data_IF_482661272914
#
_entry.id   IF_482661272914
#
_cell.length_a   1.000
_cell.length_b   1.000
_cell.length_c   1.000
_cell.angle_alpha   90.00
_cell.angle_beta   90.00
_cell.angle_gamma   90.00
#
_symmetry.space_group_name_H-M   'P 1'
#
loop_
_entity.id
_entity.type
_entity.pdbx_description
1 polymer ?
#
# COMPACT_ATOMS: atom_id res chain seq x y z
N UNK A 1 12.05 13.86 0.08
CA UNK A 1 10.64 12.96 0.64
C UNK A 1 11.07 11.22 0.87
N UNK A 2 10.25 10.21 1.36
CA UNK A 2 10.03 9.04 1.21
C UNK A 2 9.00 8.52 0.78
N UNK A 3 8.84 7.60 0.18
CA UNK A 3 7.25 7.28 -0.76
C UNK A 3 7.48 5.99 0.38
N UNK A 4 6.12 5.32 0.79
CA UNK A 4 6.36 4.47 1.96
C UNK A 4 4.92 3.45 1.36
N UNK A 5 5.35 2.35 0.90
CA UNK A 5 4.13 1.40 0.26
C UNK A 5 4.10 -0.13 1.05
N UNK A 6 2.87 0.02 1.76
CA UNK A 6 2.12 -1.28 2.64
C UNK A 6 1.17 -1.76 2.04
N UNK A 7 1.38 -3.02 2.14
CA UNK A 7 0.01 -3.52 1.93
C UNK A 7 -0.88 -3.80 3.42
N UNK A 8 -2.06 -3.88 2.93
CA UNK A 8 -3.26 -3.83 4.73
C UNK A 8 -3.74 -4.91 4.55
N UNK A 9 -3.25 -5.90 5.69
CA UNK A 9 -3.61 -7.27 5.94
C UNK A 9 -4.84 -6.65 7.41
N UNK A 10 -5.69 -8.03 7.97
CA UNK A 10 -6.71 -7.86 8.35
C UNK A 10 -5.86 -7.99 10.28
N UNK A 11 -4.89 -7.72 10.65
CA UNK A 11 -3.81 -7.92 11.55
C UNK A 11 -4.75 -6.64 12.66
N UNK A 12 -5.10 -5.75 12.56
CA UNK A 12 -5.34 -4.86 13.34
C UNK A 12 -6.33 -5.16 13.70
N UNK A 13 -7.25 -5.61 12.91
CA UNK A 13 -8.85 -6.26 13.33
C UNK A 13 -8.78 -7.44 14.05
N UNK A 14 -7.94 -8.30 13.63
CA UNK A 14 -8.03 -9.54 14.60
C UNK A 14 -7.29 -9.19 16.15
N UNK A 15 -6.15 -8.88 15.83
CA UNK A 15 -5.44 -7.92 17.16
C UNK A 15 -6.57 -7.23 17.87
N UNK A 16 -6.99 -5.89 17.36
CA UNK A 16 -8.21 -5.43 18.19
C UNK A 16 -9.49 -6.58 19.16
N UNK A 17 -9.71 -7.71 18.54
CA UNK A 17 -11.10 -8.05 18.29
C UNK A 17 -10.56 -9.49 19.47
N UNK A 18 -8.80 -9.87 19.38
CA UNK A 18 -8.41 -10.34 20.80
C UNK A 18 -7.62 -9.48 21.85
N UNK A 19 -7.96 -8.11 21.91
CA UNK A 19 -7.17 -7.11 22.84
C UNK A 19 -6.73 -7.67 24.37
N UNK A 20 -8.22 -8.41 25.08
CA UNK A 20 -7.61 -8.65 26.25
C UNK A 20 -6.68 -9.93 26.67
N UNK A 21 -6.63 -10.71 25.41
CA UNK A 21 -5.37 -11.75 25.75
C UNK A 21 -4.24 -11.12 25.09
N UNK A 22 -4.23 -10.16 24.61
CA UNK A 22 -2.73 -9.22 23.84
C UNK A 22 -2.00 -8.88 25.23
N UNK A 23 -0.50 -8.62 25.39
CA UNK A 23 0.04 -8.78 26.08
C UNK A 23 0.71 -7.15 25.13
N UNK A 24 0.45 -6.19 25.23
CA UNK A 24 1.28 -5.16 24.41
C UNK A 24 2.66 -4.60 24.89
N UNK A 25 3.93 -4.52 24.56
CA UNK A 25 5.09 -5.04 24.60
C UNK A 25 5.57 -3.11 24.05
N UNK A 26 5.36 -2.15 24.94
CA UNK A 26 6.17 -1.04 24.61
C UNK A 26 7.63 -1.39 24.60
N UNK A 27 8.51 -0.99 23.99
CA UNK A 27 9.66 -1.34 24.05
C UNK A 27 10.49 0.21 24.41
N UNK A 28 11.09 -0.19 25.61
CA UNK A 28 11.84 0.82 26.18
C UNK A 28 13.17 0.90 25.30
N UNK A 29 14.43 1.82 25.32
CA UNK A 29 15.26 1.76 24.59
C UNK A 29 16.03 0.79 26.06
N UNK A 30 15.83 -0.10 26.40
CA UNK A 30 16.88 -1.04 27.43
C UNK A 30 16.02 -2.51 27.43
N UNK A 31 16.97 -3.51 27.96
CA UNK A 31 17.01 -4.56 27.31
C UNK A 31 15.58 -5.56 28.22
N UNK A 32 14.86 -4.67 28.95
CA UNK A 32 13.91 -5.40 29.62
C UNK A 32 12.55 -4.63 29.06
N UNK A 33 11.34 -5.76 28.28
CA UNK A 33 10.06 -4.95 27.76
C UNK A 33 9.47 -5.18 29.18
N UNK A 34 8.65 -3.43 28.92
CA UNK A 34 7.79 -3.47 29.65
C UNK A 34 6.49 -3.96 29.37
N UNK A 35 5.78 -4.70 29.90
CA UNK A 35 4.33 -5.51 29.18
C UNK A 35 3.73 -4.04 30.28
N UNK A 36 2.49 -3.67 29.31
CA UNK A 36 1.82 -2.97 29.90
C UNK A 36 0.46 -3.05 29.57
N UNK A 37 -0.50 -3.14 30.21
CA UNK A 37 -2.02 -3.41 29.98
C UNK A 37 -2.52 -2.31 28.89
N UNK A 38 -2.93 -2.62 28.01
CA UNK A 38 -3.20 -1.16 27.03
C UNK A 38 -4.30 -0.43 27.75
N UNK A 39 -4.06 0.88 27.55
CA UNK A 39 -4.50 2.07 28.56
C UNK A 39 -5.87 1.69 27.81
N UNK A 40 -6.41 1.73 26.68
CA UNK A 40 -7.13 2.12 26.35
C UNK A 40 -8.57 0.49 25.81
N UNK A 41 -7.97 -0.47 26.94
CA UNK A 41 -8.86 -1.77 26.82
C UNK A 41 -10.51 -1.79 26.59
N UNK A 42 -10.65 -0.76 27.27
CA UNK A 42 -12.41 -0.73 27.92
C UNK A 42 -12.81 0.21 26.44
N UNK A 43 -12.25 1.36 26.19
CA UNK A 43 -12.68 1.93 24.93
C UNK A 43 -12.80 1.60 23.73
N UNK A 44 -11.70 0.59 23.48
CA UNK A 44 -11.59 0.03 22.02
C UNK A 44 -12.66 -1.51 22.37
N UNK A 45 -12.80 -1.66 23.54
CA UNK A 45 -14.06 -2.60 23.73
C UNK A 45 -15.31 -2.09 23.43
N UNK A 46 -16.02 -0.61 23.57
CA UNK A 46 -17.04 0.16 23.03
C UNK A 46 -16.68 0.27 21.98
N UNK A 47 -16.06 0.83 20.97
CA UNK A 47 -15.56 0.62 19.70
C UNK A 47 -15.92 -0.32 18.83
N UNK A 48 -15.52 -1.70 19.52
CA UNK A 48 -16.23 -3.00 19.31
C UNK A 48 -17.29 -3.80 19.49
N UNK A 49 -17.89 -3.41 20.55
CA UNK A 49 -19.55 -3.85 21.07
C UNK A 49 -20.54 -2.82 20.08
N UNK A 50 -19.75 -1.77 19.92
CA UNK A 50 -20.24 -1.05 18.73
C UNK A 50 -20.36 -1.85 17.82
N UNK A 51 -19.21 -2.43 17.09
CA UNK A 51 -19.58 -2.97 15.84
C UNK A 51 -18.54 -2.29 14.47
N UNK A 52 -17.52 -2.42 14.09
CA UNK A 52 -16.77 -1.75 13.00
C UNK A 52 -17.08 -0.99 12.15
N UNK A 53 -17.27 0.41 11.91
CA UNK A 53 -17.30 1.19 11.20
C UNK A 53 -19.04 1.55 11.24
N UNK A 54 -20.11 0.19 10.58
CA UNK A 54 -21.51 0.08 11.18
C UNK A 54 -22.18 0.38 12.05
N UNK A 55 -20.88 0.46 13.75
CA UNK A 55 -22.07 1.47 14.50
C UNK A 55 -22.02 2.97 14.62
N UNK A 56 -20.47 3.17 14.01
CA UNK A 56 -20.49 4.64 14.26
C UNK A 56 -21.22 5.16 12.80
N UNK A 57 -21.78 4.67 12.41
CA UNK A 57 -22.20 5.05 10.70
C UNK A 57 -23.23 4.08 10.58
N UNK A 58 -24.47 3.29 11.61
CA UNK A 58 -25.50 2.21 11.51
C UNK A 58 -26.26 2.56 10.01
N UNK A 59 -26.09 1.82 9.76
CA UNK A 59 -26.14 1.15 8.02
C UNK A 59 -25.69 1.62 6.90
N UNK A 60 -24.30 2.26 6.99
CA UNK A 60 -23.53 2.38 5.87
C UNK A 60 -22.21 2.12 5.81
N UNK A 61 -21.83 1.34 4.64
CA UNK A 61 -20.94 0.41 4.37
C UNK A 61 -19.31 1.43 4.31
N UNK A 62 -18.47 0.93 4.90
CA UNK A 62 -17.15 1.22 5.05
C UNK A 62 -16.34 2.10 4.07
N UNK A 63 -16.96 1.38 2.77
CA UNK A 63 -16.36 2.19 1.32
C UNK A 63 -17.29 3.56 1.47
N UNK A 64 -19.25 3.76 1.61
CA UNK A 64 -19.54 5.34 1.38
C UNK A 64 -19.27 6.00 2.12
N UNK A 65 -18.82 6.01 3.43
CA UNK A 65 -17.88 6.94 4.52
C UNK A 65 -16.75 7.27 3.90
N UNK A 66 -15.45 5.77 3.73
CA UNK A 66 -14.56 6.77 3.41
C UNK A 66 -14.55 7.79 2.31
N UNK A 67 -15.21 7.29 1.26
CA UNK A 67 -15.60 7.96 -0.13
C UNK A 67 -16.47 9.38 0.26
N UNK A 68 -17.32 9.90 0.82
CA UNK A 68 -17.86 10.62 1.49
C UNK A 68 -16.61 11.01 2.38
N UNK A 69 -16.03 10.92 3.18
CA UNK A 69 -15.04 11.61 4.12
C UNK A 69 -13.82 11.41 3.52
N UNK A 70 -12.85 11.46 2.68
CA UNK A 70 -11.84 11.33 2.60
C UNK A 70 -11.52 10.92 1.03
N UNK A 71 -12.34 10.99 0.04
CA UNK A 71 -12.33 11.04 -1.23
C UNK A 71 -11.63 12.85 -1.76
N UNK A 72 -10.89 13.06 -2.87
CA UNK A 72 -10.40 13.79 -3.49
C UNK A 72 -11.88 15.11 -3.79
N UNK A 73 -11.95 16.09 -3.01
CA UNK A 73 -12.76 17.13 -2.83
C UNK A 73 -14.08 16.86 -2.17
N UNK A 74 -13.55 15.98 -1.19
CA UNK A 74 -14.21 16.17 -0.16
C UNK A 74 -14.30 17.30 1.01
N UNK A 75 -14.98 17.94 1.45
CA UNK A 75 -15.15 18.87 2.24
C UNK A 75 -14.04 18.88 3.40
N UNK A 76 -12.99 19.50 3.72
CA UNK A 76 -12.14 19.49 4.81
C UNK A 76 -12.88 19.45 6.47
N UNK A 77 -13.63 19.83 6.16
CA UNK A 77 -14.54 20.16 7.42
C UNK A 77 -15.55 19.26 8.06
N UNK A 78 -16.15 18.22 7.44
CA UNK A 78 -17.56 17.56 7.64
C UNK A 78 -17.31 17.20 8.57
N UNK A 79 -18.93 17.01 9.53
CA UNK A 79 -19.29 16.19 10.53
C UNK A 79 -18.91 15.12 10.96
N UNK A 80 -18.47 14.17 10.03
CA UNK A 80 -18.19 13.13 9.99
C UNK A 80 -17.16 12.62 10.16
N UNK A 81 -15.97 13.70 9.86
CA UNK A 81 -14.12 13.64 9.90
C UNK A 81 -14.36 14.06 11.29
N UNK A 82 -15.25 15.60 12.02
CA UNK A 82 -14.72 15.76 13.33
C UNK A 82 -14.99 14.45 14.35
N UNK A 83 -16.58 14.02 14.43
CA UNK A 83 -16.77 12.71 14.87
C UNK A 83 -15.41 12.02 14.98
N UNK A 84 -14.85 11.77 14.18
CA UNK A 84 -13.93 10.29 13.89
C UNK A 84 -12.94 11.08 14.50
N UNK A 85 -12.34 12.06 14.07
CA UNK A 85 -11.03 12.62 15.27
C UNK A 85 -11.04 12.63 16.46
N UNK A 86 -12.57 12.84 16.77
CA UNK A 86 -13.12 12.64 18.79
C UNK A 86 -12.87 11.02 19.06
N UNK A 87 -13.11 10.40 17.90
CA UNK A 87 -13.25 8.61 18.51
C UNK A 87 -11.35 8.50 18.14
N UNK A 88 -10.78 9.08 17.72
CA UNK A 88 -9.42 8.85 17.27
C UNK A 88 -8.49 9.34 18.40
N UNK A 89 -8.82 10.69 19.02
CA UNK A 89 -8.53 10.89 19.97
C UNK A 89 -8.63 10.16 21.31
N UNK A 90 -10.12 10.21 21.45
CA UNK A 90 -10.60 8.76 22.55
C UNK A 90 -9.79 7.67 22.45
N UNK A 91 -9.86 7.35 21.95
CA UNK A 91 -8.69 5.82 21.93
C UNK A 91 -7.49 5.97 21.41
N UNK A 92 -6.84 7.07 21.91
CA UNK A 92 -5.33 7.07 21.35
C UNK A 92 -4.79 6.26 20.06
N UNK A 93 -5.29 6.65 18.74
CA UNK A 93 -4.90 5.71 17.75
C UNK A 93 -3.62 6.54 17.35
N UNK A 94 -2.91 7.95 17.64
CA UNK A 94 -1.75 8.35 17.28
C UNK A 94 -0.66 7.53 18.22
N UNK A 95 -0.43 7.28 19.12
CA UNK A 95 -0.13 6.43 19.75
C UNK A 95 0.31 4.68 19.67
N UNK A 96 -0.69 4.19 18.88
CA UNK A 96 -0.58 2.88 18.84
C UNK A 96 0.26 2.08 17.89
N UNK A 97 1.10 3.08 17.02
CA UNK A 97 2.33 2.88 16.16
C UNK A 97 3.63 2.52 17.59
N UNK A 98 3.19 3.06 18.91
CA UNK A 98 4.68 2.85 19.51
C UNK A 98 4.33 1.37 20.32
N UNK A 99 2.78 0.80 19.90
CA UNK A 99 2.87 -0.39 20.46
C UNK A 99 3.70 -1.38 19.47
N UNK A 100 4.18 -2.45 19.96
CA UNK A 100 4.94 -4.18 19.16
C UNK A 100 3.33 -4.83 19.12
N UNK A 101 2.81 -5.37 17.82
CA UNK A 101 1.30 -5.91 17.73
C UNK A 101 0.29 -5.40 17.72
N UNK A 102 0.48 -3.88 17.61
CA UNK A 102 -1.17 -3.73 17.40
C UNK A 102 -1.07 -4.05 15.63
N UNK A 103 -0.65 -4.21 14.58
CA UNK A 103 -0.51 -4.53 13.50
C UNK A 103 0.98 -4.86 12.71
N UNK A 104 1.23 -5.58 11.97
CA UNK A 104 1.95 -5.96 11.09
C UNK A 104 2.68 -5.02 10.57
N UNK A 105 1.87 -4.19 9.99
CA UNK A 105 2.14 -2.76 9.26
C UNK A 105 2.50 -1.81 9.99
N UNK A 106 2.29 -1.63 10.87
CA UNK A 106 2.81 -0.74 12.01
C UNK A 106 4.53 -1.35 12.24
N UNK A 107 4.51 -2.10 13.26
CA UNK A 107 5.65 -2.85 13.06
C UNK A 107 6.80 -2.74 12.39
N UNK A 108 6.53 -2.76 11.47
CA UNK A 108 7.52 -3.07 10.10
C UNK A 108 7.83 -2.01 9.67
N UNK A 109 6.90 -0.95 9.36
CA UNK A 109 7.32 0.59 9.07
C UNK A 109 8.44 1.03 9.98
N UNK A 110 7.32 0.95 11.83
CA UNK A 110 8.64 1.40 13.01
C UNK A 110 10.39 0.70 12.98
N UNK A 111 9.96 -0.67 12.88
CA UNK A 111 11.58 -0.98 13.02
C UNK A 111 12.35 -1.29 11.97
N UNK A 112 12.05 -0.93 10.62
CA UNK A 112 12.30 -0.22 9.29
C UNK A 112 13.24 1.02 9.44
N UNK A 113 12.60 1.71 10.44
CA UNK A 113 12.74 3.13 10.42
C UNK A 113 14.02 2.94 11.53
N UNK A 114 13.75 2.38 12.59
CA UNK A 114 14.97 2.24 13.67
C UNK A 114 16.56 1.71 12.86
N UNK A 115 15.86 0.53 12.06
CA UNK A 115 17.16 -0.13 11.39
C UNK A 115 17.96 0.90 10.38
N UNK A 116 17.24 1.36 9.66
CA UNK A 116 17.87 2.44 9.01
C UNK A 116 18.39 3.77 9.50
N UNK A 117 17.66 4.37 10.38
CA UNK A 117 17.97 5.81 10.58
C UNK A 117 19.47 5.58 11.88
N UNK A 118 19.95 4.57 11.86
CA UNK A 118 21.34 4.89 12.81
C UNK A 118 21.31 5.22 14.17
N UNK A 119 20.77 5.67 14.33
CA UNK A 119 20.40 7.34 15.09
C UNK A 119 19.56 7.12 16.81
N UNK A 120 19.52 6.81 17.42
CA UNK A 120 19.46 7.72 19.14
C UNK A 120 18.34 8.31 19.27
N UNK A 121 17.08 8.54 18.18
CA UNK A 121 16.16 9.34 18.62
C UNK A 121 14.84 9.01 18.39
N UNK A 122 14.13 8.36 19.51
CA UNK A 122 12.91 7.82 19.60
C UNK A 122 11.65 7.90 18.91
N UNK A 123 11.72 9.03 18.44
CA UNK A 123 10.53 9.63 17.75
C UNK A 123 10.62 10.06 16.27
N UNK A 124 11.52 9.31 15.66
CA UNK A 124 11.40 9.63 14.34
C UNK A 124 11.12 8.05 13.63
N UNK A 125 9.97 7.42 14.10
CA UNK A 125 9.83 6.38 13.44
C UNK A 125 8.22 6.71 12.79
N UNK A 126 7.67 7.87 13.14
CA UNK A 126 6.43 8.00 12.32
C UNK A 126 7.18 8.65 10.68
N UNK A 127 5.86 8.42 9.71
CA UNK A 127 6.13 8.95 8.46
C UNK A 127 6.11 10.90 8.48
N UNK A 128 7.57 11.31 8.25
CA UNK A 128 7.37 12.78 8.46
C UNK A 128 6.79 13.31 7.40
N UNK A 129 6.27 14.71 8.12
CA UNK A 129 5.08 15.38 6.98
C UNK A 129 5.51 15.88 6.09
N UNK A 130 6.51 15.26 5.74
CA UNK A 130 7.26 15.12 4.15
C UNK A 130 6.97 14.08 3.18
N UNK A 131 6.50 12.73 4.22
CA UNK A 131 6.90 11.46 3.34
C UNK A 131 4.91 11.38 3.22
N UNK A 132 4.88 10.67 2.32
CA UNK A 132 4.00 10.16 1.54
C UNK A 132 3.78 8.28 2.12
N UNK A 133 2.97 7.98 1.94
CA UNK A 133 2.25 6.53 2.79
C UNK A 133 1.04 6.13 2.01
N UNK A 134 1.61 4.67 1.01
CA UNK A 134 0.28 4.47 0.56
C UNK A 134 0.27 3.39 1.08
N UNK A 135 -1.07 2.63 1.44
CA UNK A 135 -1.94 1.54 2.58
C UNK A 135 -2.70 1.10 0.96
N UNK A 136 -2.23 -0.25 0.67
CA UNK A 136 -2.82 -1.09 -0.59
C UNK A 136 -4.13 -1.60 0.36
N UNK A 137 -5.40 -1.52 0.59
CA UNK A 137 -6.36 -2.12 0.95
C UNK A 137 -6.93 -2.89 0.12
N UNK A 138 -7.92 -3.97 0.27
CA UNK A 138 -8.53 -4.31 -0.81
C UNK A 138 -9.80 -3.95 -0.54
N UNK A 139 -11.03 -4.12 -1.58
CA UNK A 139 -12.39 -3.55 -1.45
C UNK A 139 -13.48 -4.01 -0.68
N UNK A 140 -12.73 -5.00 0.80
CA UNK A 140 -13.73 -5.90 1.40
C UNK A 140 -13.89 -4.87 2.79
N UNK A 141 -14.83 -4.49 3.18
CA UNK A 141 -15.23 -3.85 4.53
C UNK A 141 -14.39 -3.67 5.98
N UNK A 142 -13.57 -4.80 5.84
CA UNK A 142 -12.96 -5.08 7.48
C UNK A 142 -11.57 -5.18 6.09
N UNK A 143 -10.85 -5.10 4.86
CA UNK A 143 -9.57 -4.50 4.52
C UNK A 143 -9.51 -2.92 4.40
N UNK A 144 -10.67 -2.03 4.24
CA UNK A 144 -10.25 -0.27 4.16
C UNK A 144 -10.89 -0.04 5.38
N UNK A 145 -11.34 -0.93 6.53
CA UNK A 145 -11.34 -0.63 8.14
C UNK A 145 -10.05 -0.55 8.87
N UNK A 146 -9.22 -1.43 8.21
CA UNK A 146 -7.94 -2.16 8.83
C UNK A 146 -6.98 -0.60 8.13
N UNK A 147 -7.24 -0.49 6.83
CA UNK A 147 -6.51 0.13 6.51
C UNK A 147 -6.69 1.94 7.08
N UNK A 148 -7.57 2.34 7.52
CA UNK A 148 -8.42 3.04 8.00
C UNK A 148 -7.72 3.37 9.43
N UNK A 149 -7.66 2.59 10.49
CA UNK A 149 -7.27 2.44 11.83
C UNK A 149 -5.45 2.79 11.20
N UNK A 150 -4.80 1.84 10.56
CA UNK A 150 -3.47 1.98 10.11
C UNK A 150 -3.27 3.29 9.84
N UNK A 151 -3.75 3.90 8.72
CA UNK A 151 -3.95 5.43 8.37
C UNK A 151 -3.47 6.67 9.57
N UNK A 152 -4.92 6.52 10.50
CA UNK A 152 -4.94 7.20 11.45
C UNK A 152 -3.43 6.95 12.68
N UNK A 153 -2.97 5.59 12.76
CA UNK A 153 -1.69 5.63 13.70
C UNK A 153 -1.05 6.21 13.21
N UNK A 154 -0.33 5.84 11.59
CA UNK A 154 0.74 6.87 10.94
C UNK A 154 0.58 7.96 10.74
N UNK A 155 -0.85 8.49 10.88
CA UNK A 155 -0.84 10.23 10.65
C UNK A 155 -0.55 10.59 12.29
N UNK A 156 -0.25 10.28 13.11
CA UNK A 156 -0.42 10.02 14.63
C UNK A 156 -1.43 10.85 14.87
N UNK A 157 -2.59 10.05 14.56
CA UNK A 157 -4.21 10.81 14.99
C UNK A 157 -4.60 12.03 14.07
N UNK A 158 -4.11 12.70 12.95
CA UNK A 158 -4.25 13.92 12.30
C UNK A 158 -5.00 13.21 11.28
N UNK A 159 -6.24 12.78 11.38
CA UNK A 159 -7.20 12.25 10.05
C UNK A 159 -7.00 13.16 8.73
N UNK A 160 -6.58 14.34 8.98
CA UNK A 160 -6.55 15.40 8.24
C UNK A 160 -5.32 15.39 6.94
N UNK A 161 -4.81 14.57 7.55
CA UNK A 161 -3.62 13.97 6.89
C UNK A 161 -3.76 12.46 6.01
N UNK A 162 -5.06 12.15 6.48
CA UNK A 162 -5.09 10.99 5.46
C UNK A 162 -6.39 11.14 4.02
N UNK A 163 -6.30 10.55 3.03
CA UNK A 163 -6.61 10.76 1.64
C UNK A 163 -7.18 9.08 1.52
N UNK A 164 -8.32 9.12 0.65
CA UNK A 164 -8.68 7.39 -0.09
C UNK A 164 -8.97 7.80 -1.49
N UNK A 165 -8.12 6.95 -2.07
CA UNK A 165 -8.11 6.72 -3.37
C UNK A 165 -9.43 5.51 -3.53
N UNK A 166 -10.22 5.70 -4.12
CA UNK A 166 -11.13 4.59 -4.60
C UNK A 166 -10.85 3.71 -5.67
N UNK A 167 -10.64 4.63 -6.65
CA UNK A 167 -9.84 3.81 -8.01
C UNK A 167 -8.62 4.53 -8.45
N UNK A 168 -7.54 3.82 -9.33
CA UNK A 168 -6.63 4.05 -9.88
C UNK A 168 -6.84 3.94 -11.07
N UNK A 169 -7.63 4.62 -12.42
CA UNK A 169 -7.63 4.49 -13.53
C UNK A 169 -6.74 5.51 -14.29
N UNK A 170 -6.26 5.41 -15.35
CA UNK A 170 -5.55 6.05 -16.59
C UNK A 170 -5.58 7.50 -15.90
N UNK A 171 -6.65 8.17 -15.53
CA UNK A 171 -6.77 9.30 -15.45
C UNK A 171 -7.13 10.01 -13.83
N UNK A 172 -6.01 8.74 -12.89
CA UNK A 172 -5.48 8.85 -11.24
C UNK A 172 -4.47 10.33 -11.89
N UNK A 173 -4.76 11.30 -10.93
CA UNK A 173 -3.71 12.31 -10.95
C UNK A 173 -3.35 12.40 -9.07
N UNK A 174 -2.58 12.24 -8.63
CA UNK A 174 -1.84 13.12 -7.33
C UNK A 174 -1.21 14.13 -7.74
N UNK A 175 -2.12 15.55 -7.16
CA UNK A 175 -1.60 16.75 -6.83
C UNK A 175 -0.67 16.84 -5.78
N UNK A 176 -0.02 18.30 -5.93
CA UNK A 176 0.78 18.67 -4.39
C UNK A 176 0.54 18.28 -3.69
N UNK A 177 -0.75 18.24 -2.87
CA UNK A 177 -1.18 17.62 -1.82
C UNK A 177 -1.26 16.54 -1.36
N UNK A 178 -0.92 16.01 -1.92
CA UNK A 178 -0.53 14.24 -2.10
C UNK A 178 1.07 14.02 -0.66
N UNK A 179 1.56 15.15 -1.03
CA UNK A 179 2.73 14.99 0.11
C UNK A 179 2.29 14.96 1.49
N UNK A 180 3.19 14.64 2.42
CA UNK A 180 2.54 14.56 3.53
C UNK A 180 1.59 13.62 3.81
N UNK A 181 1.10 12.86 3.31
CA UNK A 181 -0.10 12.38 3.42
C UNK A 181 -0.31 10.61 3.51
N UNK A 182 -1.25 10.41 4.04
CA UNK A 182 -1.17 8.94 3.99
C UNK A 182 -2.43 8.46 3.69
N UNK A 183 -2.22 7.85 2.25
CA UNK A 183 -3.04 7.31 1.21
C UNK A 183 -3.91 6.11 1.34
N UNK A 184 -5.36 5.64 1.53
CA UNK A 184 -5.82 4.28 1.40
C UNK A 184 -5.95 4.10 0.26
N UNK A 185 -5.60 3.41 -0.68
CA UNK A 185 -5.62 3.00 -2.54
C UNK A 185 -6.50 1.72 -2.16
N UNK A 186 -7.56 2.10 -2.40
CA UNK A 186 -8.66 0.54 -2.66
C UNK A 186 -7.71 -0.29 -4.30
N UNK A 187 -7.55 -1.91 -4.09
CA UNK A 187 -7.14 -2.40 -4.94
C UNK A 187 -8.59 -3.80 -4.98
N UNK A 188 -9.63 -3.76 -5.92
CA UNK A 188 -10.26 -4.32 -5.84
C UNK A 188 -10.13 -5.99 -6.82
N UNK A 189 -9.77 -6.99 -5.64
CA UNK A 189 -9.68 -8.10 -5.99
C UNK A 189 -8.54 -9.08 -5.63
N UNK A 190 -7.80 -7.86 -4.70
CA UNK A 190 -6.46 -7.93 -3.75
C UNK A 190 -7.03 -9.27 -3.24
N UNK A 191 -8.37 -9.50 -2.55
CA UNK A 191 -7.93 -10.30 -1.29
C UNK A 191 -7.84 -11.97 -1.94
N UNK A 192 -8.12 -12.48 -3.23
CA UNK A 192 -7.58 -13.40 -4.48
C UNK A 192 -8.64 -14.30 -3.97
N UNK A 193 -10.11 -13.87 -3.71
CA UNK A 193 -10.86 -15.00 -2.87
C UNK A 193 -12.00 -15.68 -4.42
N UNK A 194 -12.05 -14.72 -5.09
CA UNK A 194 -13.31 -15.15 -6.01
C UNK A 194 -12.38 -16.26 -7.38
N UNK A 195 -11.12 -16.02 -7.61
CA UNK A 195 -10.39 -16.73 -9.06
C UNK A 195 -9.25 -16.25 -9.23
N UNK A 196 -8.28 -17.10 -9.77
CA UNK A 196 -6.78 -16.44 -10.98
C UNK A 196 -6.97 -15.27 -11.60
N UNK A 197 -8.42 -15.32 -12.39
CA UNK A 197 -8.74 -14.40 -13.46
C UNK A 197 -8.80 -13.29 -12.34
N UNK A 198 -9.92 -12.98 -11.11
CA UNK A 198 -9.74 -11.70 -10.31
C UNK A 198 -8.14 -10.80 -9.78
N UNK A 199 -7.22 -12.52 -10.13
CA UNK A 199 -5.98 -11.68 -9.42
C UNK A 199 -5.20 -10.39 -11.02
N UNK A 200 -5.81 -10.38 -12.61
CA UNK A 200 -5.02 -9.72 -12.69
C UNK A 200 -5.83 -8.12 -12.95
N UNK A 201 -6.46 -7.95 -12.39
CA UNK A 201 -6.57 -6.44 -12.27
C UNK A 201 -5.85 -5.52 -10.92
N UNK A 202 -6.62 -6.20 -10.64
CA UNK A 202 -5.39 -5.57 -9.20
C UNK A 202 -3.67 -5.96 -9.67
N UNK A 203 -3.31 -6.64 -10.62
CA UNK A 203 -1.82 -6.28 -10.70
C UNK A 203 -1.75 -5.37 -12.22
N UNK A 204 -2.67 -4.89 -12.62
CA UNK A 204 -3.09 -3.74 -13.84
C UNK A 204 -2.65 -2.17 -12.76
N UNK A 205 -3.47 -2.54 -12.09
CA UNK A 205 -3.59 -1.22 -11.20
C UNK A 205 -2.53 -1.28 -10.31
N UNK A 206 -1.50 -2.22 -9.87
CA UNK A 206 -0.62 -2.08 -9.16
C UNK A 206 0.86 -1.40 -9.63
N UNK A 207 0.59 -1.90 -11.41
CA UNK A 207 1.17 -1.40 -12.53
C UNK A 207 0.84 0.03 -13.08
N UNK A 208 -0.26 0.69 -12.44
CA UNK A 208 -0.82 2.13 -12.54
C UNK A 208 0.15 2.53 -11.46
N UNK A 209 -0.09 1.98 -10.03
CA UNK A 209 0.66 2.59 -8.72
C UNK A 209 1.90 3.05 -9.65
N UNK A 210 2.97 1.99 -9.64
CA UNK A 210 4.00 2.24 -9.95
C UNK A 210 4.40 3.37 -11.22
N UNK A 211 3.80 3.25 -12.45
CA UNK A 211 3.64 4.34 -13.29
C UNK A 211 3.27 6.39 -12.56
N UNK A 212 2.37 5.93 -11.42
CA UNK A 212 1.94 7.16 -11.00
C UNK A 212 3.44 7.49 -10.20
N UNK A 213 3.82 6.44 -9.39
CA UNK A 213 5.25 6.94 -8.92
C UNK A 213 6.15 7.58 -9.85
N UNK A 214 6.25 6.65 -10.90
CA UNK A 214 7.56 6.78 -11.42
C UNK A 214 7.54 7.48 -12.73
N UNK A 215 6.38 7.47 -13.72
CA UNK A 215 5.76 7.92 -14.57
C UNK A 215 7.32 9.39 -15.01
N UNK A 216 7.73 9.31 -16.25
CA UNK A 216 8.83 10.46 -17.00
C UNK A 216 7.77 11.10 -17.44
N UNK A 217 8.45 12.79 -17.57
CA UNK A 217 8.01 13.85 -17.57
C UNK A 217 7.25 13.58 -18.81
N UNK A 218 8.17 13.02 -19.63
CA UNK A 218 8.17 12.88 -21.25
C UNK A 218 7.13 11.59 -21.91
N UNK A 219 6.52 11.11 -20.97
CA UNK A 219 5.84 9.78 -21.75
C UNK A 219 4.67 10.40 -22.39
N UNK A 220 4.10 9.91 -23.63
CA UNK A 220 2.84 10.49 -24.36
C UNK A 220 2.25 10.74 -24.05
N UNK A 221 1.35 10.50 -22.70
CA UNK A 221 0.72 11.39 -21.62
C UNK A 221 0.93 12.30 -21.33
N UNK A 222 1.56 13.23 -21.63
CA UNK A 222 1.64 14.44 -21.24
C UNK A 222 1.21 15.14 -19.80
N UNK A 223 -0.13 14.36 -19.26
CA UNK A 223 -0.69 14.49 -18.24
C UNK A 223 -0.45 13.80 -16.72
N UNK A 224 0.73 13.26 -16.53
CA UNK A 224 1.23 12.45 -15.35
C UNK A 224 2.41 13.42 -15.09
N UNK A 225 1.87 14.01 -13.90
CA UNK A 225 3.17 14.76 -12.96
C UNK A 225 3.57 13.64 -12.27
N UNK A 226 4.91 13.42 -12.01
CA UNK A 226 5.60 12.12 -10.80
C UNK A 226 5.15 13.02 -9.77
N UNK A 227 4.89 12.06 -8.88
CA UNK A 227 4.85 12.48 -7.14
C UNK A 227 6.09 12.76 -6.79
N UNK A 228 7.35 11.76 -7.22
CA UNK A 228 8.26 11.53 -6.45
C UNK A 228 9.19 12.47 -7.21
N UNK A 229 10.48 13.42 -6.79
CA UNK A 229 11.30 13.77 -7.56
C UNK A 229 12.29 12.54 -7.93
N UNK A 230 13.17 12.73 -9.05
CA UNK A 230 14.18 11.82 -9.20
C UNK A 230 15.07 11.73 -7.88
N UNK A 231 15.12 9.93 -7.64
CA UNK A 231 16.33 9.62 -6.53
C UNK A 231 15.19 9.67 -4.64
N UNK A 232 14.41 10.30 -5.05
CA UNK A 232 13.63 9.76 -3.75
C UNK A 232 13.68 8.63 -3.57
N UNK A 233 13.24 8.25 -2.12
CA UNK A 233 13.83 6.76 -2.17
C UNK A 233 12.15 6.55 -1.85
N UNK A 234 12.12 5.42 -2.47
CA UNK A 234 10.91 4.43 -2.89
C UNK A 234 11.14 3.00 -1.43
N UNK A 235 9.93 2.89 -0.26
CA UNK A 235 10.20 1.96 0.34
C UNK A 235 8.79 1.13 0.52
N UNK A 236 8.96 -0.67 0.01
CA UNK A 236 7.62 -1.45 0.21
C UNK A 236 8.07 -2.17 1.85
N UNK A 237 6.89 -2.12 2.72
CA UNK A 237 6.80 -2.39 3.87
C UNK A 237 6.02 -4.34 3.71
N UNK A 238 6.59 -5.17 3.45
CA UNK A 238 5.71 -6.37 2.48
C UNK A 238 5.07 -7.71 3.82
N UNK A 239 5.79 -7.38 5.59
CA UNK A 239 4.74 -7.75 6.21
C UNK A 239 3.37 -7.94 6.61
N UNK A 240 2.51 -7.03 6.21
CA UNK A 240 1.06 -6.89 6.08
C UNK A 240 0.67 -7.59 4.69
N UNK A 241 -0.57 -7.74 4.75
CA UNK A 241 -1.12 -7.72 3.82
C UNK A 241 -1.89 -9.24 3.30
N UNK A 242 -2.18 -9.34 1.88
CA UNK A 242 -2.73 -10.99 1.29
C UNK A 242 -1.59 -11.63 1.37
N UNK A 243 -0.97 -12.33 1.72
CA UNK A 243 0.10 -13.27 1.15
C UNK A 243 0.65 -13.75 -0.39
N UNK A 244 -0.62 -14.25 -1.08
CA UNK A 244 -0.68 -13.86 -2.43
C UNK A 244 -0.32 -12.53 -2.69
N UNK A 245 -0.31 -11.44 -2.49
CA UNK A 245 0.31 -9.92 -3.14
C UNK A 245 1.72 -9.74 -2.99
N UNK A 246 2.41 -10.61 -1.87
CA UNK A 246 3.72 -10.29 -1.45
C UNK A 246 4.70 -10.19 -3.12
N UNK A 247 4.20 -11.50 -3.43
CA UNK A 247 5.22 -12.07 -4.77
C UNK A 247 5.31 -10.66 -5.91
N UNK A 248 4.11 -10.24 -5.94
CA UNK A 248 3.92 -9.05 -6.85
C UNK A 248 4.02 -7.66 -6.24
N UNK A 249 4.09 -7.17 -4.72
CA UNK A 249 5.06 -6.12 -4.79
C UNK A 249 6.58 -5.88 -4.53
N UNK A 250 6.79 -7.55 -4.58
CA UNK A 250 8.96 -7.53 -4.52
C UNK A 250 8.73 -7.14 -6.15
N UNK A 251 8.06 -7.70 -7.22
CA UNK A 251 7.81 -7.41 -8.94
C UNK A 251 8.12 -6.32 -8.78
N UNK A 252 6.94 -5.29 -8.48
CA UNK A 252 6.63 -3.87 -8.37
C UNK A 252 7.52 -3.25 -8.36
N UNK A 253 8.23 -3.82 -7.05
CA UNK A 253 9.80 -2.61 -6.49
C UNK A 253 10.59 -3.36 -7.11
N UNK A 254 11.25 -4.03 -8.20
CA UNK A 254 11.84 -4.32 -8.93
C UNK A 254 12.05 -3.68 -9.81
N UNK A 255 10.67 -3.68 -10.43
CA UNK A 255 10.28 -2.99 -11.82
C UNK A 255 10.73 -1.50 -11.17
N UNK A 256 10.11 -0.90 -10.70
CA UNK A 256 10.20 0.32 -10.14
C UNK A 256 11.91 0.82 -9.75
N UNK A 257 12.63 -0.17 -9.66
CA UNK A 257 14.14 0.41 -9.43
C UNK A 257 14.54 -0.26 -10.50
N UNK A 258 14.21 -1.02 -11.87
CA UNK A 258 14.59 -1.36 -12.93
C UNK A 258 14.74 0.62 -13.44
N UNK A 259 13.34 0.76 -12.90
CA UNK A 259 13.59 2.85 -13.82
C UNK A 259 13.90 3.36 -13.32
N UNK A 260 15.19 3.32 -12.14
CA UNK A 260 16.35 3.86 -12.40
C UNK A 260 16.06 4.84 -10.44
N UNK A 261 14.78 4.27 -10.37
CA UNK A 261 14.58 5.26 -8.82
C UNK A 261 15.10 4.21 -7.69
N UNK A 262 15.52 4.88 -6.18
CA UNK A 262 16.28 4.64 -5.43
C UNK A 262 14.86 3.20 -4.38
N UNK A 263 15.03 2.26 -4.56
CA UNK A 263 14.06 1.15 -3.87
C UNK A 263 14.68 0.32 -3.02
N UNK A 264 13.84 0.18 -1.97
CA UNK A 264 13.93 -0.71 -1.02
C UNK A 264 12.91 -1.43 -0.62
N UNK A 265 12.79 -2.88 -0.42
CA UNK A 265 11.44 -3.48 0.14
C UNK A 265 11.97 -4.44 1.47
N UNK A 266 11.12 -4.34 2.40
CA UNK A 266 11.30 -4.76 3.96
C UNK A 266 10.22 -5.92 4.56
N UNK A 267 10.77 -6.57 4.87
CA UNK A 267 9.68 -7.56 5.57
C UNK A 267 10.69 -8.14 7.04
N UNK A 268 9.27 -8.25 7.89
CA UNK A 268 9.52 -8.63 9.47
C UNK A 268 9.06 -9.90 9.17
N UNK A 269 9.60 -11.14 9.74
CA UNK A 269 9.05 -12.34 10.10
C UNK A 269 8.42 -12.17 11.51
N UNK A 270 6.70 -12.50 11.43
CA UNK A 270 6.31 -12.64 13.31
C UNK A 270 6.93 -13.26 14.25
N UNK A 271 7.73 -13.45 14.26
CA UNK A 271 8.90 -14.29 15.27
C UNK A 271 10.15 -13.14 15.27
N UNK A 272 10.39 -12.61 14.44
CA UNK A 272 11.57 -11.51 14.05
C UNK A 272 11.52 -10.28 14.93
N UNK A 273 12.40 -9.55 15.52
CA UNK A 273 12.23 -8.31 16.22
C UNK A 273 12.99 -7.26 15.36
N UNK A 274 13.95 -7.56 14.38
CA UNK A 274 14.32 -6.76 13.15
C UNK A 274 13.68 -7.39 11.68
N UNK A 275 13.34 -6.18 10.76
CA UNK A 275 12.98 -6.23 9.83
C UNK A 275 14.48 -6.75 8.38
N UNK A 276 14.43 -7.28 7.59
CA UNK A 276 14.88 -7.67 6.63
C UNK A 276 14.91 -7.03 5.16
N UNK A 277 15.89 -7.04 4.42
CA UNK A 277 15.84 -6.00 3.37
C UNK A 277 15.45 -6.94 2.19
N UNK A 278 14.98 -7.29 1.62
CA UNK A 278 14.78 -8.08 0.44
C UNK A 278 15.74 -7.58 -0.88
N UNK A 279 16.52 -8.54 -1.26
CA UNK A 279 17.39 -8.20 -2.39
C UNK A 279 16.31 -8.16 -3.90
N UNK A 280 16.43 -6.85 -3.87
CA UNK A 280 15.84 -6.72 -5.43
C UNK A 280 16.31 -6.29 -6.43
N UNK A 281 16.08 -6.94 -7.72
CA UNK A 281 16.62 -7.22 -8.92
C UNK A 281 16.61 -6.05 -9.71
N UNK A 282 17.23 -6.08 -10.66
CA UNK A 282 17.19 -4.66 -12.04
C UNK A 282 17.15 -5.49 -13.22
N UNK A 283 16.23 -5.18 -14.22
CA UNK A 283 15.81 -5.83 -15.00
C UNK A 283 16.37 -4.86 -16.46
N UNK A 284 16.63 -5.22 -17.31
CA UNK A 284 17.22 -4.41 -18.69
C UNK A 284 15.93 -3.84 -19.16
N UNK A 285 15.38 -2.13 -18.61
CA UNK A 285 14.36 -1.54 -19.34
C UNK A 285 13.93 -2.01 -21.10
N UNK A 286 15.05 -1.90 -21.80
CA UNK A 286 15.25 -1.71 -23.35
C UNK A 286 14.83 -3.34 -23.58
N UNK A 287 15.09 -4.62 -22.84
CA UNK A 287 14.54 -5.47 -22.99
C UNK A 287 13.11 -5.85 -22.59
N UNK A 288 12.89 -5.68 -21.56
CA UNK A 288 11.54 -5.44 -21.03
C UNK A 288 10.38 -4.97 -21.83
N UNK A 289 10.27 -3.67 -22.64
CA UNK A 289 10.15 -3.18 -23.64
C UNK A 289 9.87 -3.56 -24.84
N UNK A 290 11.48 -4.32 -24.99
CA UNK A 290 11.02 -4.63 -26.56
C UNK A 290 10.47 -6.42 -26.91
N UNK A 291 10.28 -6.78 -25.44
CA UNK A 291 9.68 -8.51 -25.50
C UNK A 291 8.11 -7.91 -25.14
N UNK A 292 8.03 -7.30 -24.55
CA UNK A 292 6.23 -6.88 -24.00
C UNK A 292 6.01 -5.93 -25.55
N UNK A 293 6.37 -5.13 -26.14
CA UNK A 293 5.42 -4.54 -27.49
C UNK A 293 4.46 -5.18 -28.20
N UNK A 294 5.00 -6.54 -28.18
CA UNK A 294 4.18 -7.26 -29.23
C UNK A 294 2.79 -7.83 -28.84
N UNK A 295 2.74 -7.49 -27.38
CA UNK A 295 1.86 -7.72 -26.70
C UNK A 295 0.09 -6.05 -26.45
N UNK A 296 0.32 -5.45 -27.50
CA UNK A 296 0.12 -4.25 -27.47
C UNK A 296 -1.80 -4.42 -27.62
N UNK A 297 -2.72 -5.25 -27.83
CA UNK A 297 -4.09 -5.29 -27.92
C UNK A 297 -4.85 -6.23 -27.08
N UNK A 298 -4.16 -7.58 -27.13
CA UNK A 298 -5.35 -7.94 -26.49
C UNK A 298 -4.25 -9.26 -25.33
N UNK A 299 -3.09 -8.79 -25.04
CA UNK A 299 -2.37 -9.21 -24.14
C UNK A 299 -1.87 -10.84 -24.89
N UNK A 300 -1.90 -11.02 -26.16
CA UNK A 300 -1.29 -12.17 -27.01
C UNK A 300 -0.59 -11.68 -28.29
N UNK A 301 0.61 -12.85 -28.64
CA UNK A 301 1.34 -12.72 -29.70
C UNK A 301 1.68 -14.16 -30.04
N UNK A 302 1.64 -13.96 -31.65
CA UNK A 302 1.98 -15.69 -32.03
C UNK A 302 3.26 -15.78 -31.92
N UNK A 303 4.26 -14.15 -32.07
CA UNK A 303 5.85 -14.00 -32.60
C UNK A 303 6.46 -13.52 -31.43
N UNK A 304 7.62 -13.83 -31.27
CA UNK A 304 8.51 -13.01 -30.29
C UNK A 304 9.55 -13.33 -30.58
N UNK A 305 10.56 -11.99 -30.56
CA UNK A 305 12.11 -12.39 -30.94
C UNK A 305 12.81 -13.25 -30.04
N UNK A 306 12.39 -13.39 -28.95
CA UNK A 306 12.91 -13.89 -27.80
C UNK A 306 12.23 -14.03 -26.57
N UNK A 307 12.39 -14.87 -25.61
CA UNK A 307 11.71 -15.69 -24.40
C UNK A 307 12.10 -15.42 -23.02
N UNK A 308 13.06 -14.61 -22.99
CA UNK A 308 13.42 -13.83 -21.16
C UNK A 308 12.73 -13.84 -20.31
N UNK A 309 11.23 -13.17 -20.98
CA UNK A 309 10.04 -13.50 -19.42
C UNK A 309 9.35 -14.43 -19.64
N UNK A 310 9.44 -15.25 -20.12
CA UNK A 310 7.93 -17.20 -20.29
C UNK A 310 8.14 -17.62 -19.18
N UNK A 311 7.11 -17.49 -18.50
CA UNK A 311 6.70 -18.32 -17.40
C UNK A 311 6.86 -17.15 -16.31
N UNK A 312 7.14 -15.70 -16.16
CA UNK A 312 7.10 -14.60 -15.33
C UNK A 312 6.06 -13.74 -16.29
N UNK A 313 5.95 -12.63 -17.22
CA UNK A 313 5.51 -11.81 -18.18
C UNK A 313 4.55 -12.48 -18.96
N UNK A 314 4.46 -13.19 -19.46
CA UNK A 314 3.91 -14.12 -20.44
C UNK A 314 4.27 -15.89 -20.49
N UNK A 315 3.55 -16.62 -20.88
CA UNK A 315 3.16 -18.25 -20.87
C UNK A 315 2.62 -18.11 -22.42
N UNK A 316 3.22 -19.52 -22.77
CA UNK A 316 3.06 -20.51 -24.36
C UNK A 316 1.22 -21.16 -23.79
N UNK A 317 0.49 -20.42 -24.67
CA UNK A 317 -1.09 -21.60 -24.48
C UNK A 317 -1.10 -21.50 -25.96
N UNK A 318 -0.62 -23.27 -26.18
CA UNK A 318 -0.83 -23.73 -27.63
C UNK A 318 0.19 -23.34 -28.57
N UNK A 319 -0.63 -22.09 -29.52
CA UNK A 319 0.87 -21.83 -30.35
C UNK A 319 0.81 -19.96 -30.10
N UNK A 320 0.32 -19.91 -28.88
CA UNK A 320 -0.09 -18.22 -28.66
C UNK A 320 0.58 -17.76 -27.55
N UNK A 321 1.57 -16.86 -27.47
CA UNK A 321 1.64 -16.19 -25.89
C UNK A 321 0.69 -15.77 -25.63
N UNK A 322 0.42 -15.48 -24.35
CA UNK A 322 -0.47 -14.65 -23.26
C UNK A 322 0.31 -13.96 -22.13
N UNK A 323 -0.15 -12.70 -21.87
CA UNK A 323 0.38 -12.32 -20.75
C UNK A 323 -0.33 -12.81 -19.48
N UNK A 324 0.59 -13.34 -18.37
CA UNK A 324 0.30 -13.13 -17.17
C UNK A 324 -0.19 -12.15 -16.30
N UNK A 325 -1.17 -11.98 -15.22
CA UNK A 325 -0.87 -10.99 -14.31
C UNK A 325 0.23 -9.47 -14.54
N UNK A 326 1.23 -10.61 -14.31
CA UNK A 326 2.15 -9.91 -14.01
C UNK A 326 2.80 -8.98 -15.18
N UNK A 327 2.80 -9.62 -16.65
CA UNK A 327 2.54 -9.15 -17.83
C UNK A 327 2.02 -8.13 -17.79
N UNK A 328 0.80 -8.06 -17.29
CA UNK A 328 -0.41 -6.88 -17.88
C UNK A 328 0.57 -5.37 -16.98
N UNK A 329 0.24 -6.04 -15.57
CA UNK A 329 1.58 -4.58 -14.80
C UNK A 329 2.27 -3.91 -14.68
N UNK A 330 2.87 -5.14 -15.99
CA UNK A 330 4.43 -4.41 -16.91
C UNK A 330 4.19 -3.71 -17.45
N UNK A 331 2.82 -3.60 -18.60
CA UNK A 331 2.96 -3.42 -19.61
C UNK A 331 2.49 -1.98 -19.46
N UNK A 332 1.78 -1.68 -17.84
CA UNK A 332 1.00 -0.51 -17.33
C UNK A 332 2.77 0.42 -17.03
N UNK A 333 3.28 -0.64 -16.22
CA UNK A 333 4.70 0.38 -15.61
C UNK A 333 5.37 1.42 -16.66
N UNK A 334 6.06 0.09 -17.82
CA UNK A 334 7.21 0.29 -18.62
C UNK A 334 6.37 1.30 -19.25
N UNK A 335 4.88 1.59 -19.82
CA UNK A 335 4.51 2.61 -20.64
C UNK A 335 4.24 2.16 -22.00
N UNK A 336 3.98 0.41 -22.41
CA UNK A 336 3.91 -0.23 -23.18
C UNK A 336 2.65 0.15 -23.59
N UNK A 337 2.05 0.59 -24.55
CA UNK A 337 0.04 1.36 -24.34
C UNK A 337 -0.39 0.20 -24.76
N UNK A 338 -1.84 -0.73 -23.82
CA UNK A 338 -2.54 -1.40 -24.04
C UNK A 338 -3.96 -0.95 -25.03
N UNK A 339 -3.92 0.78 -25.77
CA UNK A 339 -4.53 0.63 -26.16
C UNK A 339 -4.45 1.57 -27.03
N UNK A 340 -5.35 1.31 -28.30
CA UNK A 340 -4.95 2.11 -29.94
C UNK A 340 -5.42 3.58 -29.58
N UNK A 341 -4.09 4.26 -29.60
CA UNK A 341 -4.09 6.08 -29.94
C UNK A 341 -4.73 5.91 -31.15
N UNK A 342 -6.36 6.23 -31.51
CA UNK A 342 -7.03 6.93 -32.52
C UNK A 342 -5.67 7.30 -34.00
N UNK A 343 -5.46 6.95 -35.01
CA UNK A 343 -4.48 6.98 -35.90
C UNK A 343 -5.58 8.74 -36.42
#
# INVERSE_FOLDING_TARGET
>A
MTVHIAPVGLSIIGNLAKIEKLKFVEEPAGPNPIEQDFPWTELIKQVQASGYLESIYPGKKPKDVMEAMFETGSAADSPERDELQEIADRINVGEWIRYRGVSAELDTLRQAAIEISSAKKKEEFLPSRKDTVFLLATDTDKGIAAAWWNAIALANGDIRRIRYLSDLDENARLDKTAIGCIHILRIPGLDAFSSDQAFREPMKIMGRLGRLLVAPPESMLEKVKRIIQPREEIRFYLSGGYKATIPYLVALAEWVRSLGEDVSAWIMHETSRKPFQLPLRRLEVRQVRHELKPFYKDGKTKNLETNFFEGYAYEIRGKEYRLTAFGQGMCELFGIPTESVPQ
#
